data_IF_496787627621
#
_entry.id   IF_496787627621
#
_cell.length_a   1.000
_cell.length_b   1.000
_cell.length_c   1.000
_cell.angle_alpha   90.00
_cell.angle_beta   90.00
_cell.angle_gamma   90.00
#
_symmetry.space_group_name_H-M   'P 1'
#
loop_
_entity.id
_entity.type
_entity.pdbx_description
1 polymer ?
#
# COMPACT_ATOMS: atom_id res chain seq x y z
N UNK A 1 18.39 -7.71 2.83
CA UNK A 1 17.65 -6.99 2.97
C UNK A 1 16.68 -8.23 2.61
N UNK A 2 16.12 -8.84 4.03
CA UNK A 2 15.02 -9.68 4.49
C UNK A 2 13.75 -8.51 4.09
N UNK A 3 12.91 -8.93 3.47
CA UNK A 3 11.26 -8.76 3.49
C UNK A 3 10.53 -8.73 3.72
N UNK A 4 10.25 -9.68 4.92
CA UNK A 4 9.45 -10.55 5.35
C UNK A 4 8.84 -9.47 6.87
N UNK A 5 7.40 -8.58 6.29
CA UNK A 5 7.18 -7.77 6.97
C UNK A 5 6.54 -6.98 6.49
N UNK A 6 6.82 -6.68 5.19
CA UNK A 6 6.43 -5.69 3.68
C UNK A 6 4.76 -5.17 4.18
N UNK A 7 4.26 -6.46 3.72
CA UNK A 7 2.86 -6.67 3.62
C UNK A 7 2.18 -6.07 4.88
N UNK A 8 2.15 -6.79 6.02
CA UNK A 8 2.31 -6.67 7.23
C UNK A 8 2.00 -5.44 7.49
N UNK A 9 3.34 -4.27 7.05
CA UNK A 9 3.52 -3.01 7.36
C UNK A 9 2.55 -2.18 7.05
N UNK A 10 2.63 -2.38 6.04
CA UNK A 10 1.35 -1.78 4.50
C UNK A 10 0.14 -2.35 4.68
N UNK A 11 -0.73 -3.29 5.06
CA UNK A 11 -1.76 -3.52 6.31
C UNK A 11 -2.01 -2.75 7.60
N UNK A 12 -1.25 -2.89 8.15
CA UNK A 12 -1.14 -1.63 9.72
C UNK A 12 -1.27 -0.41 9.02
N UNK A 13 -0.77 -0.02 8.45
CA UNK A 13 -0.86 1.32 7.60
C UNK A 13 -1.84 2.08 7.67
N UNK A 14 -2.70 0.66 6.99
CA UNK A 14 -3.79 0.87 5.62
C UNK A 14 -5.11 1.03 7.30
N UNK A 15 -5.16 0.31 8.45
CA UNK A 15 -5.87 -0.06 9.25
C UNK A 15 -5.61 0.94 10.27
N UNK A 16 -4.46 1.69 10.27
CA UNK A 16 -4.40 2.99 11.53
C UNK A 16 -5.23 4.44 10.68
N UNK A 17 -5.17 4.24 9.42
CA UNK A 17 -5.86 4.44 8.12
C UNK A 17 -7.47 4.72 8.60
N UNK A 18 -7.55 3.82 9.21
CA UNK A 18 -9.10 3.40 8.97
C UNK A 18 -9.82 2.82 7.64
N UNK A 19 -8.84 2.62 6.68
CA UNK A 19 -8.95 2.15 5.12
C UNK A 19 -9.90 0.75 5.32
N UNK A 20 -11.23 0.60 4.37
CA UNK A 20 -11.59 -0.60 4.28
C UNK A 20 -11.04 -1.36 3.22
N UNK A 21 -9.68 -2.14 3.57
CA UNK A 21 -9.72 -3.13 2.23
C UNK A 21 -10.58 -3.60 1.28
N UNK A 22 -10.93 -3.69 -0.02
CA UNK A 22 -11.77 -4.92 -0.74
C UNK A 22 -11.00 -5.44 -1.36
N UNK A 23 -9.72 -5.32 -1.74
CA UNK A 23 -9.22 -6.31 -2.58
C UNK A 23 -7.35 -5.92 -2.05
N UNK A 24 -6.68 -6.79 -2.14
CA UNK A 24 -5.36 -6.81 -1.91
C UNK A 24 -4.31 -7.80 -3.06
N UNK A 25 -3.37 -7.13 -4.09
CA UNK A 25 -2.64 -8.69 -4.51
C UNK A 25 -1.28 -8.32 -4.36
N UNK A 26 -0.46 -9.24 -4.01
CA UNK A 26 0.74 -8.86 -4.13
C UNK A 26 1.35 -9.74 -4.65
N UNK A 27 2.74 -9.56 -5.86
CA UNK A 27 3.53 -10.75 -6.45
C UNK A 27 5.17 -9.72 -6.55
N UNK A 28 5.63 -10.83 -5.99
CA UNK A 28 7.27 -10.59 -6.00
C UNK A 28 7.78 -11.32 -7.15
N UNK A 29 8.55 -10.53 -8.06
CA UNK A 29 9.05 -10.99 -9.47
C UNK A 29 10.56 -12.07 -8.91
N UNK A 30 11.11 -12.30 -10.15
CA UNK A 30 12.93 -12.56 -10.13
C UNK A 30 13.54 -11.97 -9.66
N UNK A 31 13.70 -10.45 -9.44
CA UNK A 31 13.91 -9.43 -9.23
C UNK A 31 14.21 -9.38 -7.74
N UNK A 32 13.02 -9.69 -7.15
CA UNK A 32 12.80 -9.74 -5.84
C UNK A 32 12.31 -8.68 -5.63
N UNK A 33 11.46 -7.77 -6.51
CA UNK A 33 11.21 -6.71 -6.55
C UNK A 33 9.23 -6.92 -6.11
N UNK A 34 8.75 -6.58 -4.84
CA UNK A 34 7.45 -6.98 -4.98
C UNK A 34 6.47 -5.64 -5.19
N UNK A 35 4.99 -5.68 -5.87
CA UNK A 35 3.96 -4.89 -6.18
C UNK A 35 3.35 -5.29 -5.80
N UNK A 36 2.45 -4.61 -4.97
CA UNK A 36 1.00 -4.67 -4.10
C UNK A 36 0.04 -3.58 -4.71
N UNK A 37 -1.16 -3.94 -4.93
CA UNK A 37 -2.27 -3.86 -5.56
C UNK A 37 -3.36 -3.74 -4.04
N UNK A 38 -3.61 -2.52 -3.59
CA UNK A 38 -4.82 -2.61 -2.82
C UNK A 38 -5.79 -1.90 -3.33
N UNK A 39 -7.68 -2.47 -3.40
CA UNK A 39 -8.31 -1.37 -3.90
C UNK A 39 -9.02 -1.49 -2.59
N UNK A 40 -9.48 -0.03 -1.68
CA UNK A 40 -9.55 0.39 -0.55
C UNK A 40 -11.10 1.33 -1.12
N UNK A 41 -11.92 1.74 -0.08
CA UNK A 41 -12.95 2.40 0.12
C UNK A 41 -12.71 3.43 1.43
N UNK A 42 -12.46 4.39 1.08
CA UNK A 42 -12.17 5.99 1.69
C UNK A 42 -13.50 6.73 1.67
N UNK A 43 -13.67 7.59 2.60
CA UNK A 43 -14.66 8.44 2.54
C UNK A 43 -14.34 10.18 1.98
N UNK A 44 -12.87 10.80 1.61
CA UNK A 44 -13.14 11.63 0.46
C UNK A 44 -11.34 11.61 0.01
N UNK A 45 -11.35 12.24 -0.76
CA UNK A 45 -10.02 11.98 -1.92
C UNK A 45 -8.87 12.90 -1.05
N UNK A 46 -8.80 14.03 0.33
CA UNK A 46 -8.30 14.41 0.83
C UNK A 46 -7.24 13.32 1.37
N UNK A 47 -8.20 12.36 2.42
CA UNK A 47 -8.20 11.27 2.85
C UNK A 47 -6.65 9.88 1.95
N UNK A 48 -7.13 9.88 0.83
CA UNK A 48 -5.91 9.74 -0.07
C UNK A 48 -4.45 10.04 0.32
N UNK A 49 -4.30 11.31 0.07
CA UNK A 49 -3.27 11.72 0.60
C UNK A 49 -1.87 11.29 1.18
N UNK A 50 -2.89 11.17 2.57
CA UNK A 50 -2.65 10.93 3.39
C UNK A 50 -2.05 9.58 4.23
N UNK A 51 -2.96 8.71 3.02
CA UNK A 51 -2.79 7.64 2.98
C UNK A 51 -1.25 7.30 2.13
N UNK A 52 -1.09 7.61 1.11
CA UNK A 52 0.20 7.51 0.08
C UNK A 52 0.98 8.08 1.07
N UNK A 53 0.88 9.36 1.33
CA UNK A 53 2.11 9.87 2.40
C UNK A 53 2.49 8.68 3.83
N UNK A 54 1.36 8.47 4.16
CA UNK A 54 1.80 6.94 5.29
C UNK A 54 2.55 5.74 4.58
N UNK A 55 1.99 5.59 3.84
CA UNK A 55 2.85 4.17 2.88
C UNK A 55 4.40 4.43 2.47
N UNK A 56 4.59 5.70 1.54
CA UNK A 56 5.68 6.35 1.09
C UNK A 56 6.71 6.48 2.38
N UNK A 57 6.62 6.11 3.41
CA UNK A 57 7.11 6.78 5.19
C UNK A 57 7.96 5.21 5.43
N UNK A 58 7.63 4.00 4.80
CA UNK A 58 7.41 2.51 5.04
C UNK A 58 8.79 2.28 4.29
N UNK A 59 9.89 2.32 4.88
CA UNK A 59 11.40 1.96 5.04
C UNK A 59 12.15 1.47 3.28
N UNK A 60 10.80 0.15 3.25
CA UNK A 60 11.13 -0.64 2.30
C UNK A 60 10.17 -0.43 1.21
N UNK A 61 9.39 0.69 1.24
CA UNK A 61 8.45 1.04 -0.01
C UNK A 61 9.56 2.12 -1.01
N UNK A 62 9.39 1.68 -1.82
CA UNK A 62 10.05 1.93 -2.95
C UNK A 62 9.07 3.65 -3.84
N UNK A 63 8.52 2.90 -4.13
CA UNK A 63 7.33 4.06 -4.63
C UNK A 63 5.89 3.51 -4.50
N UNK A 64 4.90 4.84 -4.04
CA UNK A 64 3.39 4.76 -3.99
C UNK A 64 2.60 5.66 -4.80
N UNK A 65 1.98 5.38 -5.30
CA UNK A 65 1.06 6.11 -6.37
C UNK A 65 -0.73 5.72 -6.45
N UNK A 66 -1.66 6.39 -6.99
CA UNK A 66 -2.62 5.69 -7.28
C UNK A 66 -3.20 6.02 -8.90
N UNK A 67 -3.09 3.63 -8.58
CA UNK A 67 -3.83 4.04 -10.19
C UNK A 67 -5.15 3.66 -9.91
N UNK A 68 -5.31 4.65 -11.57
CA UNK A 68 -6.93 4.67 -12.23
C UNK A 68 -7.22 3.35 -12.76
N UNK A 69 -8.02 2.69 -12.40
CA UNK A 69 -8.92 1.26 -12.95
C UNK A 69 -9.17 1.59 -14.20
N UNK A 70 -8.40 1.45 -15.53
CA UNK A 70 -9.44 1.78 -16.47
C UNK A 70 -11.02 1.42 -16.51
#
# INVERSE_FOLDING_TARGET
LDRGGLLSDITRVLSEHHVNILTATVQTDSQRLATSRFVFEMSDTTHLDRVLSAVRRIDAVYDVYRVNAG
#
